data_IF_973517816065
#
_entry.id   IF_973517816065
#
_cell.length_a   1.000
_cell.length_b   1.000
_cell.length_c   1.000
_cell.angle_alpha   90.00
_cell.angle_beta   90.00
_cell.angle_gamma   90.00
#
_symmetry.space_group_name_H-M   'P 1'
#
loop_
_entity.id
_entity.type
_entity.pdbx_description
1 polymer ?
#
# COMPACT_ATOMS: atom_id res chain seq x y z
N UNK A 1 -28.66 -57.44 43.41
CA UNK A 1 -27.43 -57.57 42.02
C UNK A 1 -27.31 -56.67 41.29
N UNK A 2 -26.24 -56.30 40.77
CA UNK A 2 -25.61 -55.35 40.98
C UNK A 2 -24.99 -53.87 40.06
N UNK A 3 -24.95 -52.70 40.14
CA UNK A 3 -24.45 -51.56 40.98
C UNK A 3 -22.87 -52.17 40.54
N UNK A 4 -22.04 -50.94 39.67
CA UNK A 4 -20.42 -51.09 40.64
C UNK A 4 -20.27 -49.50 39.50
N UNK A 5 -19.47 -48.51 39.62
CA UNK A 5 -18.65 -47.56 40.45
C UNK A 5 -17.49 -47.78 39.69
N UNK A 6 -16.65 -46.78 39.36
CA UNK A 6 -15.45 -46.81 39.16
C UNK A 6 -14.93 -45.59 38.74
N UNK A 7 -14.89 -44.55 39.90
CA UNK A 7 -13.87 -44.03 40.29
C UNK A 7 -12.46 -43.77 39.99
N UNK A 8 -12.23 -42.43 39.35
CA UNK A 8 -10.79 -42.15 39.24
C UNK A 8 -9.47 -42.66 40.70
N UNK A 9 -8.40 -42.32 39.82
CA UNK A 9 -7.46 -41.96 40.81
C UNK A 9 -6.58 -40.80 40.37
N UNK A 10 -6.27 -39.70 41.24
CA UNK A 10 -5.29 -38.80 40.67
C UNK A 10 -3.57 -39.43 40.84
N UNK A 11 -2.76 -38.45 40.22
CA UNK A 11 -1.69 -38.07 40.43
C UNK A 11 -0.55 -38.98 41.20
N UNK A 12 0.18 -39.41 40.57
CA UNK A 12 1.55 -39.45 41.31
C UNK A 12 2.69 -38.62 40.05
N UNK A 13 3.64 -37.94 40.55
CA UNK A 13 4.56 -37.01 40.51
C UNK A 13 5.93 -38.31 40.33
N UNK A 14 6.63 -38.56 39.70
CA UNK A 14 8.14 -38.78 39.20
C UNK A 14 8.75 -37.77 38.76
N UNK A 15 9.93 -37.04 39.47
CA UNK A 15 10.97 -36.26 39.06
C UNK A 15 12.47 -37.16 38.35
N UNK A 16 13.03 -36.75 37.63
CA UNK A 16 14.18 -37.98 37.33
C UNK A 16 15.07 -36.42 36.39
N UNK A 17 15.87 -35.76 37.09
CA UNK A 17 16.87 -35.06 36.37
C UNK A 17 18.23 -35.18 35.51
N UNK A 18 18.83 -34.20 34.67
CA UNK A 18 20.23 -34.62 34.15
C UNK A 18 19.83 -33.81 33.13
N UNK A 19 20.95 -32.41 33.03
CA UNK A 19 21.86 -32.21 33.36
C UNK A 19 22.92 -32.43 31.76
N UNK A 20 23.34 -31.78 30.88
CA UNK A 20 24.60 -31.50 30.97
C UNK A 20 24.44 -30.79 29.08
N UNK A 21 24.51 -29.34 29.00
CA UNK A 21 25.61 -28.36 29.11
C UNK A 21 27.04 -28.28 28.85
N UNK A 22 27.40 -27.77 27.60
CA UNK A 22 28.51 -27.76 26.69
C UNK A 22 28.39 -27.05 25.66
N UNK A 23 28.27 -25.53 25.49
CA UNK A 23 29.56 -24.70 25.52
C UNK A 23 30.68 -24.34 24.31
N UNK A 24 30.62 -24.22 23.38
CA UNK A 24 31.82 -23.35 22.65
C UNK A 24 31.65 -22.05 22.50
N UNK A 25 32.35 -21.27 23.10
CA UNK A 25 32.80 -20.51 22.38
C UNK A 25 33.59 -20.23 21.14
N UNK A 26 33.34 -19.60 19.93
CA UNK A 26 34.90 -19.08 19.16
C UNK A 26 33.93 -17.59 18.40
N UNK A 27 34.88 -16.96 18.72
CA UNK A 27 35.23 -15.43 18.20
C UNK A 27 35.21 -15.03 16.33
N UNK A 28 34.73 -14.29 15.72
CA UNK A 28 35.10 -13.47 15.16
C UNK A 28 34.91 -13.50 13.38
N UNK A 29 34.16 -12.62 12.66
CA UNK A 29 34.32 -12.00 11.95
C UNK A 29 32.90 -11.23 10.96
N UNK A 30 33.16 -9.67 11.59
CA UNK A 30 33.45 -8.78 10.62
C UNK A 30 32.40 -8.49 9.27
N UNK A 31 31.98 -7.85 8.88
CA UNK A 31 31.56 -7.11 7.79
C UNK A 31 31.34 -7.97 6.90
N UNK A 32 30.23 -8.45 6.24
CA UNK A 32 29.74 -8.66 4.61
C UNK A 32 28.38 -7.98 4.18
N UNK A 33 28.37 -6.54 3.96
CA UNK A 33 27.95 -6.41 3.48
C UNK A 33 26.90 -6.80 2.20
N UNK A 34 25.79 -6.51 2.05
CA UNK A 34 24.72 -7.32 1.18
C UNK A 34 25.33 -6.72 0.03
N UNK A 35 26.48 -7.48 -0.59
CA UNK A 35 26.78 -7.01 -2.12
C UNK A 35 26.26 -9.01 -2.79
N UNK A 36 24.53 -8.34 -4.06
CA UNK A 36 25.38 -8.69 -5.23
C UNK A 36 24.32 -10.35 -5.48
N UNK A 37 23.02 -10.34 -5.43
CA UNK A 37 22.48 -10.92 -6.42
C UNK A 37 20.87 -10.13 -7.01
N UNK A 38 21.47 -9.45 -7.93
CA UNK A 38 20.62 -8.99 -8.89
C UNK A 38 21.37 -8.86 -10.06
N UNK A 39 22.10 -9.48 -10.90
CA UNK A 39 22.52 -9.45 -12.38
C UNK A 39 21.38 -10.38 -12.84
N UNK A 40 20.46 -10.10 -13.94
CA UNK A 40 20.05 -10.69 -15.11
C UNK A 40 19.06 -10.41 -16.08
N UNK A 41 17.84 -9.12 -15.23
CA UNK A 41 17.00 -9.40 -15.76
C UNK A 41 16.36 -7.16 -15.89
N UNK A 42 17.46 -7.09 -16.02
CA UNK A 42 17.65 -5.57 -16.39
C UNK A 42 17.76 -5.33 -18.08
N UNK A 43 18.35 -6.69 -18.67
CA UNK A 43 18.80 -5.96 -20.32
C UNK A 43 17.12 -6.37 -21.32
N UNK A 44 16.09 -6.93 -20.25
CA UNK A 44 14.91 -7.14 -20.95
C UNK A 44 13.63 -5.46 -21.23
N UNK A 45 14.59 -4.91 -20.62
CA UNK A 45 14.29 -3.23 -20.90
C UNK A 45 14.07 -2.56 -21.83
N UNK A 46 14.65 -3.25 -22.87
CA UNK A 46 15.08 -2.82 -24.39
C UNK A 46 13.75 -2.62 -25.20
N UNK A 47 12.46 -3.50 -24.75
CA UNK A 47 11.23 -3.63 -25.63
C UNK A 47 10.08 -2.60 -24.97
N UNK A 48 10.34 -1.57 -24.41
CA UNK A 48 9.90 -0.43 -23.65
C UNK A 48 10.29 0.68 -23.51
N UNK A 49 11.52 1.18 -24.38
CA UNK A 49 11.68 2.17 -25.00
C UNK A 49 12.03 2.77 -26.57
N UNK A 50 11.33 1.31 -27.04
CA UNK A 50 11.71 1.84 -28.18
C UNK A 50 10.74 2.37 -29.23
N UNK A 51 9.65 2.73 -28.59
CA UNK A 51 8.21 3.36 -29.72
C UNK A 51 7.53 4.29 -28.75
N UNK A 52 8.86 5.72 -28.20
CA UNK A 52 8.30 7.09 -28.16
C UNK A 52 9.51 7.74 -29.53
N UNK A 53 10.31 6.92 -29.98
CA UNK A 53 11.20 7.75 -30.88
C UNK A 53 11.31 6.73 -32.20
N UNK A 54 10.65 6.79 -32.89
CA UNK A 54 10.88 6.44 -34.58
C UNK A 54 10.45 8.21 -35.06
N UNK A 55 11.43 9.08 -34.72
CA UNK A 55 11.94 10.45 -35.17
C UNK A 55 13.36 10.77 -34.94
N UNK A 56 14.46 10.32 -35.02
CA UNK A 56 16.20 10.76 -35.01
C UNK A 56 16.97 9.97 -35.66
N UNK A 57 17.42 8.96 -37.21
CA UNK A 57 18.25 8.75 -37.29
C UNK A 57 18.81 10.00 -37.99
N UNK A 58 19.93 10.66 -37.18
CA UNK A 58 20.59 11.92 -37.71
C UNK A 58 21.42 12.44 -36.43
N UNK A 59 22.63 11.66 -35.75
CA UNK A 59 23.34 12.09 -35.29
C UNK A 59 24.01 13.53 -35.85
N UNK A 60 23.46 15.09 -35.16
CA UNK A 60 24.72 16.04 -34.97
C UNK A 60 24.53 15.99 -33.96
N UNK A 61 25.74 16.63 -33.46
CA UNK A 61 26.35 16.76 -32.00
C UNK A 61 25.71 18.45 -31.48
N UNK A 62 24.86 18.82 -31.22
CA UNK A 62 24.37 20.10 -30.87
C UNK A 62 23.52 19.93 -30.03
N UNK A 63 24.02 20.33 -28.81
CA UNK A 63 23.24 20.40 -27.90
C UNK A 63 21.85 21.11 -27.85
N UNK A 64 20.62 20.77 -26.82
CA UNK A 64 19.61 20.93 -27.42
C UNK A 64 19.33 22.79 -26.67
N UNK A 65 18.65 23.27 -27.36
CA UNK A 65 18.40 25.07 -27.02
C UNK A 65 17.64 24.88 -25.76
N UNK A 66 18.30 26.18 -25.07
CA UNK A 66 17.51 26.62 -24.43
C UNK A 66 16.43 27.31 -23.72
N UNK A 67 15.25 27.70 -25.00
CA UNK A 67 14.36 27.94 -24.87
C UNK A 67 13.27 27.09 -25.21
N UNK A 68 13.71 25.85 -25.96
CA UNK A 68 12.43 25.05 -25.95
C UNK A 68 12.42 24.42 -24.52
N UNK A 69 12.89 24.26 -23.52
CA UNK A 69 12.79 23.89 -22.04
C UNK A 69 12.48 25.15 -21.51
N UNK A 70 12.20 26.31 -21.93
CA UNK A 70 10.84 27.26 -21.12
C UNK A 70 9.61 27.34 -21.44
N UNK A 71 9.28 26.83 -22.57
CA UNK A 71 8.06 26.90 -23.12
C UNK A 71 7.56 25.70 -22.71
N UNK A 72 7.60 24.14 -22.64
CA UNK A 72 7.34 22.93 -21.52
C UNK A 72 6.88 23.50 -20.74
N UNK A 73 8.14 24.45 -19.83
CA UNK A 73 7.78 24.84 -18.18
C UNK A 73 7.11 26.05 -18.04
N UNK A 74 6.50 26.58 -19.33
CA UNK A 74 5.72 27.67 -18.18
C UNK A 74 4.42 27.19 -18.69
N UNK A 75 3.89 26.22 -19.17
CA UNK A 75 2.50 25.95 -19.52
C UNK A 75 2.11 24.87 -17.92
N UNK A 76 2.87 24.91 -16.97
CA UNK A 76 2.46 23.92 -15.94
C UNK A 76 2.95 24.33 -14.52
N UNK A 77 3.48 25.67 -13.92
CA UNK A 77 3.81 25.73 -12.33
C UNK A 77 3.86 27.46 -12.27
N UNK A 78 3.83 27.92 -11.05
CA UNK A 78 4.56 27.41 -10.38
C UNK A 78 6.47 27.83 -10.64
N UNK A 79 6.56 28.61 -11.35
CA UNK A 79 7.54 28.77 -12.15
C UNK A 79 9.07 29.11 -11.44
N UNK A 80 8.31 30.18 -10.20
CA UNK A 80 9.84 30.96 -9.41
C UNK A 80 10.88 29.37 -8.53
N UNK A 81 10.45 28.52 -8.68
CA UNK A 81 11.16 28.20 -7.48
C UNK A 81 12.04 26.85 -8.40
N UNK A 82 11.68 26.24 -9.64
CA UNK A 82 12.41 25.58 -10.45
C UNK A 82 13.03 26.27 -11.24
N UNK A 83 12.52 27.10 -11.80
CA UNK A 83 13.63 28.43 -12.55
C UNK A 83 14.85 28.62 -11.36
N UNK A 84 14.66 28.81 -10.19
CA UNK A 84 15.48 29.42 -9.15
C UNK A 84 16.58 28.17 -8.94
N UNK A 85 15.91 27.31 -8.83
CA UNK A 85 17.26 26.14 -8.83
C UNK A 85 17.89 25.82 -10.24
N UNK A 86 17.27 26.40 -11.56
CA UNK A 86 17.78 25.72 -12.43
C UNK A 86 18.56 26.57 -12.84
N UNK A 87 18.98 28.20 -12.24
CA UNK A 87 19.53 29.08 -12.48
C UNK A 87 20.62 28.70 -11.52
N UNK A 88 20.99 28.54 -10.14
CA UNK A 88 22.21 28.12 -9.14
C UNK A 88 22.72 26.82 -10.17
N UNK A 89 22.05 25.57 -10.09
CA UNK A 89 22.91 24.51 -11.09
C UNK A 89 23.27 25.00 -12.19
N UNK A 90 22.87 26.10 -12.94
CA UNK A 90 23.52 26.47 -14.87
C UNK A 90 25.05 27.53 -14.41
N UNK A 91 25.03 27.80 -13.48
CA UNK A 91 26.36 29.29 -12.55
C UNK A 91 27.45 28.26 -13.29
N UNK A 92 27.48 26.91 -12.75
CA UNK A 92 29.06 26.16 -12.42
C UNK A 92 29.40 25.11 -13.85
N UNK A 93 30.58 26.28 -14.31
CA UNK A 93 30.96 24.92 -15.33
C UNK A 93 31.01 23.64 -15.79
N UNK A 94 31.50 22.85 -16.19
CA UNK A 94 31.04 21.61 -16.44
C UNK A 94 32.47 21.20 -16.07
N UNK A 95 32.97 20.01 -15.37
CA UNK A 95 34.19 19.26 -15.30
C UNK A 95 34.71 18.76 -16.43
N UNK A 96 36.14 19.49 -16.53
CA UNK A 96 37.29 19.21 -17.92
C UNK A 96 37.33 17.13 -17.41
N UNK A 97 38.23 16.24 -18.33
CA UNK A 97 38.73 14.89 -18.24
C UNK A 97 39.63 14.81 -17.50
N UNK A 98 40.07 15.66 -17.30
CA UNK A 98 41.38 15.68 -16.22
C UNK A 98 40.87 16.37 -15.09
N UNK A 99 40.28 17.36 -14.28
CA UNK A 99 39.26 17.69 -13.43
C UNK A 99 38.42 16.61 -12.81
N UNK A 100 37.92 16.24 -13.79
CA UNK A 100 36.53 14.76 -13.55
C UNK A 100 37.84 13.42 -12.59
N UNK A 101 38.77 13.27 -13.20
CA UNK A 101 39.73 12.38 -12.57
C UNK A 101 40.26 12.55 -11.33
N UNK A 102 40.87 14.22 -10.96
CA UNK A 102 41.26 14.43 -9.95
C UNK A 102 40.45 14.58 -9.27
N UNK A 103 39.47 14.93 -9.19
CA UNK A 103 38.40 15.35 -8.06
C UNK A 103 37.54 14.20 -8.27
N UNK A 104 37.80 12.93 -8.43
CA UNK A 104 36.91 11.68 -8.91
C UNK A 104 37.99 10.75 -7.63
N UNK A 105 39.42 10.88 -7.78
CA UNK A 105 40.27 10.48 -6.98
C UNK A 105 40.43 10.75 -5.43
N UNK A 106 39.90 11.95 -5.28
CA UNK A 106 39.69 12.96 -4.23
C UNK A 106 38.42 12.11 -3.25
N UNK A 107 37.65 12.46 -3.71
CA UNK A 107 36.04 11.95 -3.53
C UNK A 107 36.39 10.32 -2.99
N UNK A 108 36.96 9.48 -3.81
CA UNK A 108 36.99 7.90 -3.41
C UNK A 108 38.49 8.10 -1.85
N UNK A 109 39.15 8.74 -1.83
CA UNK A 109 39.82 8.88 -0.84
C UNK A 109 39.32 9.73 0.01
N UNK A 110 38.02 10.36 0.08
CA UNK A 110 36.68 10.71 1.44
C UNK A 110 37.08 12.23 1.39
N UNK A 111 37.30 12.52 0.73
CA UNK A 111 37.71 14.41 0.59
C UNK A 111 36.39 14.44 0.53
N UNK A 112 35.77 15.70 1.61
CA UNK A 112 34.32 16.37 1.50
C UNK A 112 34.12 17.14 0.27
N UNK A 113 35.27 17.91 0.44
CA UNK A 113 35.07 19.16 -0.72
C UNK A 113 35.28 18.87 -2.43
N UNK A 114 36.29 17.85 -2.46
CA UNK A 114 36.08 17.09 -3.31
C UNK A 114 34.85 16.51 -3.99
N UNK A 115 33.90 15.48 -3.35
CA UNK A 115 32.48 15.45 -3.16
C UNK A 115 31.83 16.43 -4.08
N UNK A 116 31.89 16.88 -2.75
CA UNK A 116 30.64 18.51 -2.95
C UNK A 116 31.03 19.15 -4.52
N UNK A 117 32.20 19.79 -5.01
CA UNK A 117 32.61 19.71 -6.50
C UNK A 117 31.93 18.83 -7.47
N UNK A 118 32.09 17.07 -7.11
CA UNK A 118 31.38 16.58 -8.04
C UNK A 118 29.94 16.25 -8.03
N UNK A 119 29.11 16.46 -6.91
CA UNK A 119 27.61 16.54 -6.84
C UNK A 119 27.63 18.10 -7.66
N UNK A 120 28.04 18.93 -7.45
CA UNK A 120 27.57 20.09 -7.63
C UNK A 120 27.77 20.62 -9.65
N UNK A 121 28.94 19.92 -9.50
CA UNK A 121 29.52 20.06 -11.65
C UNK A 121 28.39 19.07 -12.21
N UNK A 122 27.80 18.10 -11.93
CA UNK A 122 26.80 17.04 -12.40
C UNK A 122 25.36 17.26 -12.21
N UNK A 123 24.92 17.92 -11.81
CA UNK A 123 23.57 18.16 -11.63
C UNK A 123 23.02 18.84 -12.56
N UNK A 124 23.23 19.09 -13.38
CA UNK A 124 22.57 19.28 -14.63
C UNK A 124 22.76 17.73 -15.93
N UNK A 125 23.27 16.80 -15.41
CA UNK A 125 22.94 15.54 -15.75
C UNK A 125 21.78 15.20 -15.09
N UNK A 126 21.63 14.93 -13.92
CA UNK A 126 20.03 14.40 -13.24
C UNK A 126 18.60 15.32 -13.50
N UNK A 127 19.28 16.63 -13.74
CA UNK A 127 17.60 17.43 -14.11
C UNK A 127 17.60 16.66 -16.19
N UNK A 128 18.57 16.50 -16.93
CA UNK A 128 18.20 16.08 -17.74
C UNK A 128 18.19 14.42 -18.03
N UNK A 129 18.07 13.92 -17.03
CA UNK A 129 17.41 12.24 -17.11
C UNK A 129 16.16 12.28 -16.17
N UNK A 130 15.69 13.52 -15.06
CA UNK A 130 14.66 13.79 -14.69
C UNK A 130 13.46 13.90 -15.79
N UNK A 131 13.85 14.55 -16.89
CA UNK A 131 13.08 14.96 -17.66
C UNK A 131 11.90 13.98 -18.76
N UNK A 132 13.14 12.75 -18.54
CA UNK A 132 12.53 12.12 -19.40
C UNK A 132 11.48 11.08 -18.45
N UNK A 133 10.97 11.16 -17.40
CA UNK A 133 10.41 10.71 -16.62
C UNK A 133 9.10 11.61 -16.10
N UNK A 134 9.03 13.13 -16.52
CA UNK A 134 7.40 13.75 -16.38
C UNK A 134 6.42 13.12 -16.68
N UNK A 135 5.33 13.65 -16.04
CA UNK A 135 4.00 12.83 -16.09
C UNK A 135 3.74 11.79 -15.76
N UNK A 136 4.81 11.16 -14.78
CA UNK A 136 4.60 9.26 -14.06
C UNK A 136 3.68 10.01 -12.66
N UNK A 137 3.42 10.90 -12.21
CA UNK A 137 2.53 10.85 -11.17
C UNK A 137 3.65 11.11 -9.75
N UNK A 138 4.74 11.54 -10.14
CA UNK A 138 5.48 12.28 -9.00
C UNK A 138 6.28 13.84 -9.85
N UNK A 139 5.94 15.07 -8.95
CA UNK A 139 6.42 16.07 -9.33
C UNK A 139 7.84 16.23 -10.26
N UNK A 140 8.23 17.18 -10.80
CA UNK A 140 9.84 17.43 -11.39
C UNK A 140 10.88 16.98 -10.17
N UNK A 141 10.67 18.33 -9.02
CA UNK A 141 11.31 18.58 -8.01
C UNK A 141 11.80 17.50 -7.19
N UNK A 142 11.12 16.21 -7.06
CA UNK A 142 11.05 15.04 -6.36
C UNK A 142 11.50 14.50 -7.28
N UNK A 143 11.04 14.18 -8.56
CA UNK A 143 12.41 13.35 -9.54
C UNK A 143 13.62 13.90 -9.17
N UNK A 144 14.11 15.25 -9.36
CA UNK A 144 15.06 15.38 -9.60
C UNK A 144 15.85 15.16 -8.46
N UNK A 145 15.25 15.48 -6.74
CA UNK A 145 16.07 14.87 -5.61
C UNK A 145 16.10 13.80 -5.16
N UNK A 146 15.33 12.68 -5.82
CA UNK A 146 15.48 11.45 -5.97
C UNK A 146 16.72 11.09 -7.20
N UNK A 147 16.81 11.60 -8.17
CA UNK A 147 17.93 11.40 -8.68
C UNK A 147 19.12 12.11 -8.43
N UNK A 148 19.11 12.97 -7.43
CA UNK A 148 19.99 13.96 -6.65
C UNK A 148 21.00 12.81 -5.60
N UNK A 149 20.26 12.07 -5.02
CA UNK A 149 20.09 10.68 -4.11
C UNK A 149 21.03 9.57 -5.19
N UNK A 150 20.44 9.48 -5.98
CA UNK A 150 21.02 8.45 -7.26
C UNK A 150 22.68 9.09 -7.33
N UNK A 151 22.68 10.22 -7.76
CA UNK A 151 23.68 10.68 -7.97
C UNK A 151 25.15 10.37 -6.82
N UNK A 152 24.85 10.96 -5.55
CA UNK A 152 25.52 10.81 -4.51
C UNK A 152 26.13 9.40 -4.48
N UNK A 153 24.92 8.66 -4.94
CA UNK A 153 25.60 6.88 -4.43
C UNK A 153 26.50 6.54 -5.82
N UNK A 154 25.98 7.20 -6.92
CA UNK A 154 27.14 7.01 -7.72
C UNK A 154 28.77 7.40 -7.61
N UNK A 155 28.93 8.60 -6.88
CA UNK A 155 30.25 9.11 -6.60
C UNK A 155 30.89 8.36 -5.62
N UNK A 156 29.83 8.09 -3.98
CA UNK A 156 30.77 6.69 -3.79
C UNK A 156 30.99 5.72 -4.02
N UNK A 157 30.11 5.13 -4.94
CA UNK A 157 31.27 3.90 -5.52
C UNK A 157 31.71 3.89 -6.61
N UNK A 158 31.81 5.03 -7.86
CA UNK A 158 32.69 5.31 -8.68
C UNK A 158 34.34 4.90 -8.75
N UNK A 159 34.69 4.24 -9.63
CA UNK A 159 36.20 4.31 -9.66
C UNK A 159 36.75 4.42 -10.87
N UNK A 160 38.02 5.96 -10.49
CA UNK A 160 38.67 6.55 -11.58
C UNK A 160 39.47 5.95 -12.38
N UNK A 161 40.04 4.44 -12.03
CA UNK A 161 41.26 3.58 -12.37
C UNK A 161 40.54 2.83 -13.46
N UNK A 162 39.14 2.82 -14.14
CA UNK A 162 38.88 1.95 -15.01
C UNK A 162 38.77 2.91 -16.13
N UNK A 163 38.91 3.72 -16.48
CA UNK A 163 39.17 4.88 -17.78
C UNK A 163 37.34 4.83 -18.22
N UNK A 164 36.60 4.83 -17.66
CA UNK A 164 35.30 5.35 -18.44
C UNK A 164 34.70 7.15 -17.37
N UNK A 165 34.07 7.36 -18.39
CA UNK A 165 33.29 8.55 -17.86
C UNK A 165 32.94 8.40 -16.60
N UNK A 166 32.85 9.61 -15.71
CA UNK A 166 31.93 9.74 -14.67
C UNK A 166 30.19 9.76 -15.18
N UNK A 167 29.99 10.46 -16.15
CA UNK A 167 28.37 10.36 -16.88
C UNK A 167 27.74 9.01 -16.89
N UNK A 168 28.55 8.32 -17.49
CA UNK A 168 28.62 6.97 -18.12
C UNK A 168 27.98 6.27 -16.76
N UNK A 169 28.71 5.83 -15.73
CA UNK A 169 28.51 5.40 -14.28
C UNK A 169 27.17 6.12 -13.96
N UNK A 170 27.00 7.17 -13.83
CA UNK A 170 26.35 8.02 -12.44
C UNK A 170 24.57 7.78 -13.68
N UNK A 171 24.57 7.81 -14.82
CA UNK A 171 23.41 7.38 -15.72
C UNK A 171 22.44 6.55 -15.09
N UNK A 172 23.41 5.38 -15.01
CA UNK A 172 22.88 4.19 -14.66
C UNK A 172 22.13 4.51 -12.84
N UNK A 173 22.87 5.12 -12.20
CA UNK A 173 22.37 5.21 -10.50
C UNK A 173 21.54 6.24 -10.89
N UNK A 174 21.16 7.37 -11.60
CA UNK A 174 20.35 8.46 -11.49
C UNK A 174 19.16 7.79 -11.72
N UNK A 175 19.27 7.16 -13.04
CA UNK A 175 17.71 5.88 -13.24
C UNK A 175 17.41 5.48 -12.64
N UNK A 176 18.59 4.21 -12.17
CA UNK A 176 17.91 3.53 -11.45
C UNK A 176 17.01 4.33 -9.77
N UNK A 177 17.70 5.28 -9.24
CA UNK A 177 17.03 5.87 -8.28
C UNK A 177 15.39 6.35 -8.77
N UNK A 178 15.73 7.25 -9.49
CA UNK A 178 14.41 7.46 -10.10
C UNK A 178 13.38 6.76 -10.57
N UNK A 179 13.60 5.30 -10.94
CA UNK A 179 12.66 4.57 -11.37
C UNK A 179 12.18 4.06 -9.76
N UNK A 180 12.95 3.78 -8.89
CA UNK A 180 12.43 2.85 -7.79
C UNK A 180 11.98 4.41 -7.36
N UNK A 181 11.87 5.63 -7.28
CA UNK A 181 11.14 6.59 -6.47
C UNK A 181 9.43 6.69 -7.38
N UNK A 182 9.49 6.05 -8.41
CA UNK A 182 8.16 6.32 -8.86
C UNK A 182 7.33 5.28 -9.12
N UNK A 183 8.42 3.71 -8.55
CA UNK A 183 7.96 2.86 -8.14
C UNK A 183 7.23 3.09 -6.86
N UNK A 184 7.96 3.55 -5.84
CA UNK A 184 7.29 3.98 -4.73
C UNK A 184 6.56 4.91 -3.78
N UNK A 185 6.40 6.04 -4.75
CA UNK A 185 5.20 7.16 -4.71
C UNK A 185 4.76 7.25 -5.51
N UNK A 186 4.48 6.89 -6.77
CA UNK A 186 3.52 7.59 -7.74
C UNK A 186 2.00 7.21 -7.65
N UNK A 187 2.13 6.11 -6.27
CA UNK A 187 0.50 5.98 -6.38
C UNK A 187 0.09 6.31 -4.84
N UNK A 188 -1.38 6.69 -4.22
CA UNK A 188 -1.70 7.20 -3.41
C UNK A 188 -1.64 5.86 -2.60
N UNK A 189 -2.25 4.35 -2.96
CA UNK A 189 -1.92 3.25 -2.30
C UNK A 189 -0.52 2.87 -3.02
N UNK A 190 0.00 2.59 -1.66
CA UNK A 190 2.14 1.74 -2.18
C UNK A 190 1.34 0.53 -2.52
N UNK A 191 2.03 0.34 -3.66
CA UNK A 191 2.62 -1.37 -3.98
C UNK A 191 3.99 -1.59 -3.90
N UNK A 192 4.38 -2.58 -3.89
CA UNK A 192 5.71 -3.39 -3.60
C UNK A 192 5.92 -3.43 -4.97
N UNK A 193 7.65 -3.27 -4.67
CA UNK A 193 7.66 -3.21 -6.45
C UNK A 193 7.73 -4.74 -7.07
N UNK A 194 7.80 -5.72 -6.12
CA UNK A 194 7.53 -7.48 -7.12
C UNK A 194 5.82 -7.32 -7.63
N UNK A 195 5.00 -6.69 -7.18
CA UNK A 195 3.65 -6.23 -7.48
C UNK A 195 4.04 -5.80 -9.10
N UNK A 196 4.60 -4.01 -8.85
CA UNK A 196 4.04 -3.48 -10.18
C UNK A 196 5.08 -4.05 -11.23
N UNK A 197 6.55 -4.55 -10.67
CA UNK A 197 6.85 -5.57 -12.13
C UNK A 197 6.01 -6.58 -12.63
N UNK A 198 5.57 -7.14 -11.94
CA UNK A 198 4.08 -8.30 -12.60
C UNK A 198 3.41 -7.38 -13.54
N UNK A 199 2.61 -6.21 -12.73
CA UNK A 199 1.98 -5.66 -13.33
C UNK A 199 2.25 -4.94 -14.98
N UNK A 200 3.33 -4.71 -14.90
CA UNK A 200 4.22 -4.12 -15.81
C UNK A 200 4.01 -5.18 -16.73
N UNK A 201 4.98 -6.15 -16.34
CA UNK A 201 4.66 -7.57 -17.38
C UNK A 201 3.58 -7.82 -17.95
N UNK A 202 2.45 -7.97 -17.32
CA UNK A 202 1.01 -8.03 -17.62
C UNK A 202 0.76 -7.30 -18.97
N UNK A 203 1.10 -5.84 -18.44
CA UNK A 203 0.56 -4.87 -19.58
C UNK A 203 1.10 -4.72 -20.33
N UNK A 204 1.81 -5.11 -20.34
CA UNK A 204 3.43 -5.19 -21.66
C UNK A 204 2.87 -6.18 -22.57
N UNK A 205 2.38 -7.15 -22.06
CA UNK A 205 1.83 -8.53 -22.36
C UNK A 205 0.42 -8.06 -23.51
N UNK A 206 -0.58 -7.31 -22.62
CA UNK A 206 -1.43 -6.81 -23.10
C UNK A 206 -1.35 -6.27 -24.33
N UNK A 207 -0.57 -4.94 -24.13
CA UNK A 207 -0.18 -4.46 -25.71
C UNK A 207 0.36 -4.98 -26.48
N UNK A 208 1.43 -5.69 -26.39
CA UNK A 208 2.14 -6.63 -27.66
C UNK A 208 0.63 -7.32 -28.22
N UNK A 209 -0.17 -8.18 -27.25
CA UNK A 209 -1.60 -8.68 -28.23
C UNK A 209 -2.25 -7.58 -29.14
N UNK A 210 -2.41 -6.39 -28.11
CA UNK A 210 -3.46 -5.45 -29.24
C UNK A 210 -2.62 -5.02 -30.20
N UNK A 211 -1.48 -4.72 -30.48
CA UNK A 211 -0.39 -4.63 -31.80
C UNK A 211 -0.46 -5.64 -32.33
N UNK A 212 -0.23 -7.07 -32.15
CA UNK A 212 -0.48 -8.18 -32.91
C UNK A 212 -1.33 -8.21 -33.47
N UNK A 213 -2.88 -8.36 -33.18
CA UNK A 213 -4.14 -8.26 -33.53
C UNK A 213 -4.31 -6.88 -34.76
N UNK A 214 -3.50 -5.89 -34.46
CA UNK A 214 -3.49 -4.54 -35.67
C UNK A 214 -2.91 -4.99 -36.72
N UNK A 215 -1.60 -5.94 -36.44
CA UNK A 215 -0.90 -5.81 -37.99
C UNK A 215 -1.65 -7.22 -38.94
N UNK A 216 -2.31 -7.98 -38.21
CA UNK A 216 -3.04 -9.15 -39.06
C UNK A 216 -4.36 -8.87 -39.70
N UNK A 217 -3.93 -7.57 -40.53
CA UNK A 217 -4.50 -7.42 -41.74
C UNK A 217 -5.90 -7.69 -42.18
N UNK A 218 -6.57 -7.02 -42.07
CA UNK A 218 -8.58 -7.13 -42.72
C UNK A 218 -9.18 -6.83 -41.71
N UNK A 219 -10.33 -6.20 -41.25
CA UNK A 219 -11.74 -6.18 -41.00
C UNK A 219 -11.57 -6.63 -39.55
N UNK A 220 -10.51 -6.76 -38.87
CA UNK A 220 -10.61 -7.40 -36.95
C UNK A 220 -11.02 -6.03 -36.17
N UNK A 221 -12.27 -6.11 -36.06
CA UNK A 221 -12.77 -5.19 -34.53
C UNK A 221 -11.29 -5.35 -33.64
N UNK A 222 -11.05 -3.90 -33.27
CA UNK A 222 -10.10 -3.67 -32.25
C UNK A 222 -10.19 -4.66 -30.87
N UNK A 223 -10.05 -5.80 -30.95
CA UNK A 223 -10.24 -6.68 -30.37
C UNK A 223 -9.28 -6.44 -29.13
N UNK A 224 -9.82 -6.36 -27.54
CA UNK A 224 -9.21 -5.99 -26.51
C UNK A 224 -8.78 -7.31 -26.42
N UNK A 225 -7.77 -7.22 -25.81
CA UNK A 225 -6.48 -8.43 -25.53
C UNK A 225 -7.68 -9.50 -24.76
N UNK A 226 -7.88 -10.93 -24.98
CA UNK A 226 -8.35 -11.34 -23.76
C UNK A 226 -7.61 -11.83 -22.36
N UNK A 227 -8.16 -11.87 -21.82
CA UNK A 227 -7.25 -12.53 -20.54
C UNK A 227 -6.74 -13.87 -20.42
N UNK A 228 -7.46 -14.47 -21.35
CA UNK A 228 -7.11 -16.02 -21.83
C UNK A 228 -5.90 -15.67 -22.23
N UNK A 229 -5.66 -15.27 -23.31
CA UNK A 229 -4.34 -15.01 -24.20
C UNK A 229 -3.68 -14.08 -23.34
N UNK A 230 -3.68 -13.05 -22.48
CA UNK A 230 -2.62 -12.77 -21.74
C UNK A 230 -2.27 -13.49 -20.88
N UNK A 231 -3.14 -14.38 -20.22
CA UNK A 231 -2.41 -15.66 -19.17
C UNK A 231 -1.48 -16.29 -19.43
N UNK A 232 -2.08 -16.80 -21.49
CA UNK A 232 -1.19 -17.93 -21.74
C UNK A 232 0.31 -17.06 -21.94
N UNK A 233 0.05 -16.05 -22.39
CA UNK A 233 1.35 -15.02 -22.99
C UNK A 233 2.15 -15.16 -21.53
N UNK A 234 1.65 -15.14 -20.57
CA UNK A 234 2.51 -14.43 -19.16
C UNK A 234 2.87 -15.66 -18.46
N UNK A 235 2.26 -16.97 -18.89
CA UNK A 235 2.80 -18.01 -18.17
C UNK A 235 1.84 -18.18 -17.13
N UNK A 236 0.89 -17.17 -16.27
CA UNK A 236 0.08 -17.04 -15.12
C UNK A 236 -1.31 -17.80 -15.36
N UNK A 237 -2.20 -18.04 -14.69
CA UNK A 237 -3.81 -18.40 -14.14
C UNK A 237 -4.47 -17.00 -14.88
N UNK A 238 -5.78 -17.51 -15.26
CA UNK A 238 -6.95 -15.97 -15.79
C UNK A 238 -7.14 -15.38 -14.54
N UNK A 239 -7.20 -15.93 -13.55
CA UNK A 239 -7.33 -15.47 -12.02
C UNK A 239 -6.50 -14.35 -11.76
N UNK A 240 -5.03 -14.71 -11.51
CA UNK A 240 -3.88 -13.90 -11.09
C UNK A 240 -3.88 -12.92 -12.15
N UNK A 241 -4.23 -13.36 -13.56
CA UNK A 241 -4.23 -12.14 -14.43
C UNK A 241 -5.04 -11.39 -14.38
N UNK A 242 -6.55 -11.19 -13.68
CA UNK A 242 -7.24 -10.73 -13.38
C UNK A 242 -7.33 -9.75 -11.95
N UNK A 243 -6.68 -10.38 -11.10
CA UNK A 243 -6.32 -9.88 -9.54
C UNK A 243 -5.36 -8.54 -10.10
N UNK A 244 -4.12 -8.58 -10.79
CA UNK A 244 -3.20 -7.99 -11.48
C UNK A 244 -3.96 -7.05 -11.87
N UNK A 245 -4.43 -7.29 -13.12
CA UNK A 245 -5.19 -6.11 -13.43
C UNK A 245 -6.16 -4.72 -12.76
N UNK A 246 -6.88 -5.97 -11.50
CA UNK A 246 -7.58 -4.95 -10.85
C UNK A 246 -6.56 -3.76 -10.23
N UNK A 247 -5.22 -4.37 -9.87
CA UNK A 247 -4.69 -3.50 -9.33
C UNK A 247 -3.90 -2.59 -10.11
N UNK A 248 -4.34 -2.39 -10.84
CA UNK A 248 -3.96 -1.22 -12.19
C UNK A 248 -4.71 0.20 -11.95
N UNK A 249 -6.03 -0.33 -11.13
CA UNK A 249 -6.98 0.84 -10.71
C UNK A 249 -6.29 1.99 -10.13
N UNK A 250 -6.59 3.66 -10.56
CA UNK A 250 -6.01 4.71 -9.78
C UNK A 250 -6.82 4.88 -9.42
N UNK A 251 -6.69 5.60 -7.96
CA UNK A 251 -7.63 6.26 -6.76
C UNK A 251 -8.49 7.58 -7.30
N UNK A 252 -9.31 7.64 -7.59
CA UNK A 252 -10.11 8.59 -8.27
C UNK A 252 -10.44 9.74 -6.96
N UNK A 253 -10.37 11.19 -7.60
CA UNK A 253 -10.47 12.49 -6.07
C UNK A 253 -12.47 12.35 -6.34
N UNK A 254 -12.88 12.22 -4.62
CA UNK A 254 -13.72 12.70 -4.50
C UNK A 254 -14.29 14.13 -4.25
N UNK A 255 -13.10 15.02 -3.97
CA UNK A 255 -13.49 16.56 -4.42
C UNK A 255 -13.23 16.57 -6.55
N UNK A 256 -13.50 15.75 -6.83
CA UNK A 256 -13.44 16.04 -8.33
C UNK A 256 -14.68 16.18 -8.87
N UNK A 257 -15.34 17.38 -9.52
CA UNK A 257 -16.13 17.94 -10.03
C UNK A 257 -16.89 16.88 -10.98
N UNK A 258 -18.46 16.94 -10.93
CA UNK A 258 -18.95 15.77 -12.02
C UNK A 258 -18.74 16.64 -13.15
N UNK A 259 -18.50 16.19 -14.51
CA UNK A 259 -18.63 16.11 -15.48
C UNK A 259 -20.35 17.10 -15.91
N UNK A 260 -20.59 16.83 -15.39
CA UNK A 260 -22.87 17.07 -15.84
C UNK A 260 -23.16 18.12 -14.83
N UNK A 261 -22.59 18.35 -13.90
CA UNK A 261 -22.61 19.77 -13.04
C UNK A 261 -21.26 20.32 -11.53
N UNK A 262 -20.79 20.86 -11.84
CA UNK A 262 -19.85 21.23 -11.93
C UNK A 262 -19.37 21.94 -10.58
N UNK A 263 -20.82 22.52 -9.99
CA UNK A 263 -21.34 22.51 -8.45
C UNK A 263 -21.37 21.06 -7.50
N UNK A 264 -21.31 19.99 -7.91
CA UNK A 264 -20.95 18.68 -7.52
C UNK A 264 -20.12 18.11 -7.29
N UNK A 265 -19.85 17.58 -6.23
CA UNK A 265 -18.68 16.30 -6.16
C UNK A 265 -19.18 15.06 -5.85
N UNK A 266 -17.89 14.14 -6.54
CA UNK A 266 -18.35 12.44 -5.96
C UNK A 266 -18.59 12.38 -4.96
N UNK A 267 -18.19 13.03 -3.73
CA UNK A 267 -18.23 12.64 -1.89
C UNK A 267 -19.97 13.01 -2.01
N UNK A 268 -20.59 13.88 -2.86
CA UNK A 268 -22.16 14.40 -2.79
C UNK A 268 -23.07 13.43 -2.85
N UNK A 269 -22.57 12.64 -3.96
CA UNK A 269 -23.28 11.41 -4.01
C UNK A 269 -23.09 10.00 -3.51
N UNK A 270 -22.10 9.75 -2.60
CA UNK A 270 -21.96 9.06 -1.90
C UNK A 270 -22.89 8.54 -0.38
N UNK A 271 -23.50 7.78 -0.31
CA UNK A 271 -24.10 7.82 0.79
C UNK A 271 -23.12 6.94 1.66
N UNK A 272 -23.62 7.56 2.85
CA UNK A 272 -22.83 6.64 4.25
C UNK A 272 -24.10 5.56 4.71
N UNK A 273 -22.99 4.30 4.40
CA UNK A 273 -23.84 3.38 5.34
C UNK A 273 -23.66 2.96 6.31
N UNK A 274 -22.80 3.50 7.28
CA UNK A 274 -22.90 3.58 8.84
C UNK A 274 -24.14 4.26 9.60
N UNK A 275 -24.79 5.33 8.53
CA UNK A 275 -25.85 6.12 9.24
C UNK A 275 -26.53 5.19 9.18
N UNK A 276 -27.78 5.08 10.26
CA UNK A 276 -28.56 4.93 10.85
C UNK A 276 -29.50 5.84 9.70
N UNK A 277 -30.98 5.00 9.32
CA UNK A 277 -31.79 6.03 8.98
C UNK A 277 -32.84 6.48 9.83
N UNK A 278 -33.01 7.92 9.69
CA UNK A 278 -34.23 8.33 11.02
C UNK A 278 -35.10 7.21 11.38
N UNK A 279 -35.73 6.24 10.26
CA UNK A 279 -36.59 5.81 10.77
C UNK A 279 -36.20 4.41 11.62
N UNK A 280 -34.89 4.15 11.53
CA UNK A 280 -34.63 2.86 11.98
C UNK A 280 -34.38 3.28 13.49
N UNK A 281 -33.48 4.49 13.46
CA UNK A 281 -33.19 5.47 14.57
C UNK A 281 -34.41 5.46 15.87
N UNK A 282 -35.53 6.07 15.70
CA UNK A 282 -37.12 5.87 16.01
C UNK A 282 -37.84 4.67 16.06
N UNK A 283 -37.81 3.70 15.46
CA UNK A 283 -37.85 2.22 15.80
C UNK A 283 -36.94 1.10 16.84
N UNK A 284 -35.43 2.54 16.99
CA UNK A 284 -34.43 1.57 17.68
C UNK A 284 -35.23 2.24 19.39
N UNK A 285 -35.43 3.69 19.25
CA UNK A 285 -35.58 4.65 20.28
C UNK A 285 -37.20 4.08 21.27
N UNK A 286 -38.10 3.26 20.17
CA UNK A 286 -39.60 3.28 20.51
C UNK A 286 -38.87 1.93 21.28
N UNK A 287 -38.42 0.98 20.42
CA UNK A 287 -38.11 -0.64 21.31
C UNK A 287 -37.57 -0.30 22.58
N UNK A 288 -36.66 0.43 22.66
CA UNK A 288 -35.69 0.97 23.91
C UNK A 288 -37.02 1.30 25.09
N UNK A 289 -38.00 2.48 24.74
CA UNK A 289 -38.65 2.66 25.47
C UNK A 289 -39.94 1.44 25.70
N UNK A 290 -40.28 0.90 24.85
CA UNK A 290 -41.50 -0.08 25.17
C UNK A 290 -40.83 -1.54 25.86
N UNK A 291 -39.27 -1.73 25.73
CA UNK A 291 -38.34 -2.58 26.17
C UNK A 291 -38.52 -2.44 27.84
N UNK A 292 -37.98 -1.28 28.26
CA UNK A 292 -37.93 -0.60 28.72
C UNK A 292 -39.42 -0.80 30.48
N UNK A 293 -40.57 -0.29 29.66
CA UNK A 293 -41.60 -0.60 29.78
C UNK A 293 -41.96 -1.93 30.88
N UNK A 294 -41.75 -2.80 29.92
CA UNK A 294 -41.81 -4.20 30.16
C UNK A 294 -40.87 -4.80 30.98
N UNK A 295 -39.91 -3.99 31.25
CA UNK A 295 -38.78 -4.24 32.45
C UNK A 295 -39.78 -4.25 33.51
N UNK A 296 -40.08 -3.05 33.33
CA UNK A 296 -40.39 -2.37 34.62
C UNK A 296 -42.09 -3.18 34.97
N UNK A 297 -42.35 -4.08 34.37
CA UNK A 297 -43.89 -4.87 34.88
C UNK A 297 -43.31 -6.20 35.37
N UNK A 298 -41.58 -6.49 35.48
CA UNK A 298 -41.93 -7.70 35.93
C UNK A 298 -41.45 -7.57 37.68
N UNK A 299 -41.68 -8.41 38.08
CA UNK A 299 -41.42 -8.86 39.84
C UNK A 299 -39.59 -8.09 39.73
N UNK A 300 -39.82 -7.19 41.52
CA UNK A 300 -38.04 -6.69 41.37
C UNK A 300 -36.79 -7.93 41.36
N UNK A 301 -37.14 -9.12 41.28
CA UNK A 301 -36.27 -10.18 41.28
C UNK A 301 -36.20 -10.55 39.73
N UNK A 302 -37.02 -10.70 38.84
CA UNK A 302 -37.12 -11.07 37.17
C UNK A 302 -36.54 -9.82 36.86
N UNK A 303 -37.38 -8.69 37.06
CA UNK A 303 -36.29 -7.68 36.30
C UNK A 303 -34.35 -7.61 36.26
N UNK A 304 -33.92 -7.80 37.41
CA UNK A 304 -32.75 -7.69 38.08
C UNK A 304 -32.06 -8.79 37.33
N UNK A 305 -32.52 -10.16 37.42
CA UNK A 305 -31.60 -11.47 36.82
C UNK A 305 -31.62 -11.26 35.66
N UNK A 306 -33.03 -10.54 34.55
CA UNK A 306 -32.84 -9.88 33.34
C UNK A 306 -31.74 -9.10 32.91
N UNK A 307 -31.83 -8.01 33.57
CA UNK A 307 -30.61 -6.37 33.32
C UNK A 307 -29.47 -7.06 33.60
N UNK A 308 -29.21 -7.69 34.54
CA UNK A 308 -27.49 -8.32 34.75
C UNK A 308 -27.25 -9.46 34.24
N UNK A 309 -28.02 -10.30 33.46
CA UNK A 309 -27.56 -11.34 32.04
C UNK A 309 -27.66 -10.55 31.19
N UNK A 310 -28.31 -9.84 30.39
CA UNK A 310 -28.40 -9.51 29.28
C UNK A 310 -27.55 -7.91 29.19
N UNK A 311 -27.10 -7.55 30.47
CA UNK A 311 -26.63 -5.99 30.60
C UNK A 311 -27.42 -5.07 30.01
N UNK A 312 -28.69 -4.77 30.39
CA UNK A 312 -29.06 -3.72 30.31
C UNK A 312 -29.44 -2.29 31.43
N UNK A 313 -29.39 -1.39 31.06
CA UNK A 313 -29.64 -0.58 31.88
C UNK A 313 -27.91 0.28 32.35
N UNK A 314 -27.04 0.18 31.26
CA UNK A 314 -25.63 0.28 31.42
C UNK A 314 -25.24 -0.52 32.99
N UNK A 315 -25.52 -1.49 33.00
CA UNK A 315 -25.17 -2.78 34.00
C UNK A 315 -24.39 -3.90 33.37
N UNK A 316 -23.27 -4.19 33.85
CA UNK A 316 -22.20 -5.28 33.40
C UNK A 316 -22.79 -6.68 33.14
N UNK A 317 -23.08 -7.51 32.07
CA UNK A 317 -23.50 -8.86 31.73
C UNK A 317 -22.86 -9.41 32.54
N UNK A 318 -23.71 -10.52 33.45
CA UNK A 318 -23.18 -10.89 34.64
C UNK A 318 -23.59 -12.36 34.04
N UNK A 319 -22.54 -13.71 34.54
CA UNK A 319 -22.79 -15.16 34.50
C UNK A 319 -23.72 -15.89 35.55
N UNK A 320 -24.76 -17.20 34.91
CA UNK A 320 -25.36 -17.43 36.09
C UNK A 320 -25.35 -17.89 37.37
N UNK A 321 -23.47 -17.94 37.40
CA UNK A 321 -22.99 -18.37 38.42
C UNK A 321 -22.63 -16.83 39.79
N UNK A 322 -22.26 -15.86 39.21
CA UNK A 322 -22.38 -14.90 39.74
C UNK A 322 -23.50 -14.05 40.07
N UNK A 323 -24.61 -14.09 39.32
CA UNK A 323 -25.76 -14.15 39.99
C UNK A 323 -26.29 -14.82 40.64
N UNK A 324 -25.99 -16.35 40.79
CA UNK A 324 -26.39 -16.71 42.01
C UNK A 324 -26.09 -16.63 43.46
N UNK A 325 -24.67 -16.09 43.22
CA UNK A 325 -24.21 -16.12 44.47
C UNK A 325 -24.38 -14.59 45.00
N UNK A 326 -24.63 -13.65 43.94
CA UNK A 326 -25.10 -12.23 44.64
C UNK A 326 -26.77 -12.55 45.40
N UNK A 327 -27.67 -13.22 44.08
CA UNK A 327 -29.04 -13.34 44.97
C UNK A 327 -29.10 -14.51 46.38
N UNK A 328 -28.26 -15.49 46.98
CA UNK A 328 -28.35 -16.26 47.53
C UNK A 328 -29.11 -17.81 47.15
N UNK A 329 -28.81 -17.96 45.84
CA UNK A 329 -29.44 -18.38 45.05
C UNK A 329 -28.88 -19.55 44.22
N UNK A 330 -29.13 -21.38 44.25
CA UNK A 330 -28.40 -21.80 43.24
C UNK A 330 -28.45 -21.65 41.61
N UNK A 331 -27.37 -21.91 40.78
CA UNK A 331 -27.42 -21.37 39.64
C UNK A 331 -28.82 -21.96 39.02
N UNK A 332 -29.25 -23.20 39.31
CA UNK A 332 -30.21 -23.84 38.79
C UNK A 332 -31.71 -22.78 38.87
N UNK A 333 -31.43 -22.31 39.96
CA UNK A 333 -32.72 -21.54 40.42
C UNK A 333 -33.16 -20.04 39.77
N UNK A 334 -31.41 -19.80 39.75
CA UNK A 334 -31.53 -18.20 38.82
C UNK A 334 -31.95 -18.56 37.40
N UNK A 335 -31.43 -19.66 36.38
CA UNK A 335 -32.09 -20.03 35.12
C UNK A 335 -33.35 -20.52 35.18
N UNK A 336 -33.71 -20.96 36.12
CA UNK A 336 -35.50 -20.88 36.56
C UNK A 336 -36.13 -19.79 36.08
N UNK A 337 -35.76 -18.87 36.82
CA UNK A 337 -36.03 -17.45 37.29
C UNK A 337 -35.72 -16.92 36.26
N UNK A 338 -34.67 -16.48 34.85
CA UNK A 338 -34.84 -16.46 33.91
C UNK A 338 -35.68 -16.83 32.63
N UNK A 339 -35.95 -18.04 32.47
CA UNK A 339 -36.84 -18.57 31.83
C UNK A 339 -38.17 -18.07 32.23
N UNK A 340 -38.97 -18.11 33.34
CA UNK A 340 -40.05 -17.67 33.50
C UNK A 340 -40.19 -16.07 33.35
N UNK A 341 -38.97 -15.16 33.15
CA UNK A 341 -39.04 -14.09 33.21
C UNK A 341 -38.90 -13.69 32.00
N UNK A 342 -38.58 -14.53 30.84
CA UNK A 342 -38.46 -14.64 29.31
C UNK A 342 -39.63 -14.92 28.72
N UNK A 343 -40.84 -15.90 29.28
CA UNK A 343 -41.91 -16.04 29.21
C UNK A 343 -42.71 -15.55 29.10
N UNK A 344 -42.97 -14.57 30.42
CA UNK A 344 -43.71 -13.32 30.81
C UNK A 344 -43.20 -12.08 29.89
N UNK A 345 -41.84 -11.91 29.57
CA UNK A 345 -41.99 -11.07 28.71
C UNK A 345 -42.43 -11.25 27.06
N UNK A 346 -42.60 -12.36 26.93
CA UNK A 346 -43.07 -13.04 25.71
C UNK A 346 -44.33 -13.07 25.17
N UNK A 347 -45.05 -12.78 26.47
CA UNK A 347 -46.67 -12.52 26.54
C UNK A 347 -46.86 -11.28 26.28
N UNK A 348 -45.82 -10.33 27.09
CA UNK A 348 -46.48 -8.80 27.04
C UNK A 348 -46.12 -8.00 25.38
N UNK A 349 -44.45 -8.73 25.14
CA UNK A 349 -44.85 -8.44 23.50
C UNK A 349 -45.84 -8.88 22.49
N UNK A 350 -46.31 -10.59 22.71
CA UNK A 350 -47.46 -10.59 21.89
C UNK A 350 -48.82 -10.45 22.26
N UNK A 351 -49.45 -9.67 23.16
CA UNK A 351 -49.58 -8.36 23.93
C UNK A 351 -50.10 -7.50 23.46
N UNK A 352 -48.93 -6.76 23.04
CA UNK A 352 -49.01 -4.97 22.29
C UNK A 352 -48.72 -5.28 21.19
N UNK A 353 -48.97 -6.52 20.64
CA UNK A 353 -49.08 -6.26 18.48
C UNK A 353 -47.42 -6.88 18.49
N UNK A 354 -46.35 -6.90 19.00
CA UNK A 354 -44.93 -6.57 18.42
C UNK A 354 -44.68 -7.93 18.34
N UNK A 355 -44.53 -8.12 16.80
CA UNK A 355 -44.26 -9.73 16.29
C UNK A 355 -42.95 -9.98 16.61
N UNK A 356 -42.29 -11.42 16.41
CA UNK A 356 -40.81 -11.70 16.18
C UNK A 356 -39.99 -11.12 14.95
N UNK A 357 -40.88 -10.83 14.15
CA UNK A 357 -40.44 -10.03 12.68
C UNK A 357 -40.30 -8.55 12.80
N UNK A 358 -40.63 -7.81 14.14
CA UNK A 358 -40.51 -6.61 14.27
C UNK A 358 -39.80 -6.15 14.89
N UNK A 359 -38.79 -6.93 15.59
CA UNK A 359 -37.24 -6.64 16.60
C UNK A 359 -36.22 -7.46 15.65
N UNK A 360 -36.01 -8.10 14.92
CA UNK A 360 -35.18 -8.90 13.91
C UNK A 360 -35.19 -7.99 12.70
#
# INVERSE_FOLDING_TARGET
MPKSKRRLPQAESETISRVTSASVEDSGASEAEDEIVEERDLDERQGAADEAGEAREGASDTPPDVDDFRALLQAELTADTIQHYLNRISVKPLLTVEEEQKYSRLAKAGEFDARQVMIERNLRLVVSIAKGYLNRGVPLLDLIEEGNLGLMHAIEKFDPTRGFRFSTYATWWIRQSIERAIMNQARTVRLPVHVIRELNQVLRAKRHLEKNSMNSGEAAERRDASIDDIAYLTGKTTDEVTDILALNEHTASLDAPLDLDPASSLLDLLSDDQSQSPDAEVQHRELETLTRAWLARLSDKHRHVIERRFGLNHIEPATLEELADEMGLTRERVRQIQQEALVRLKRFFASNGVRKDAVL
#
